data_IF_895009813221
#
_entry.id   IF_895009813221
#
_cell.length_a   1.000
_cell.length_b   1.000
_cell.length_c   1.000
_cell.angle_alpha   90.00
_cell.angle_beta   90.00
_cell.angle_gamma   90.00
#
_symmetry.space_group_name_H-M   'P 1'
#
loop_
_entity.id
_entity.type
_entity.pdbx_description
1 polymer ?
#
# COMPACT_ATOMS: atom_id res chain seq x y z
N UNK A 1 -13.17 -8.48 5.17
CA UNK A 1 -11.93 -8.00 6.78
C UNK A 1 -10.39 -7.41 5.52
N UNK A 2 -9.98 -6.99 6.56
CA UNK A 2 -8.16 -6.40 6.14
C UNK A 2 -7.69 -7.37 5.46
N UNK A 3 -6.38 -6.71 4.61
CA UNK A 3 -5.32 -7.93 4.15
C UNK A 3 -4.47 -8.33 4.84
N UNK A 4 -4.23 -7.51 5.89
CA UNK A 4 -3.37 -8.05 7.36
C UNK A 4 -4.00 -8.18 7.94
N UNK A 5 -4.49 -9.44 8.83
CA UNK A 5 -5.25 -9.65 9.90
C UNK A 5 -4.05 -9.67 11.32
N UNK A 6 -3.23 -10.11 10.77
CA UNK A 6 -2.36 -10.40 12.39
C UNK A 6 -0.74 -9.17 12.18
N UNK A 7 -0.20 -8.44 12.89
CA UNK A 7 0.76 -7.71 13.07
C UNK A 7 2.42 -8.56 13.11
N UNK A 8 3.11 -8.29 12.73
CA UNK A 8 5.12 -8.98 13.07
C UNK A 8 5.04 -8.85 14.28
N UNK A 9 5.11 -9.76 15.22
CA UNK A 9 5.72 -10.28 16.41
C UNK A 9 7.15 -10.45 16.38
N UNK A 10 7.84 -9.60 17.30
CA UNK A 10 9.38 -9.80 16.90
C UNK A 10 10.22 -10.53 17.96
N UNK A 11 11.30 -11.26 17.17
CA UNK A 11 12.09 -11.83 18.47
C UNK A 11 12.97 -11.11 19.12
N UNK A 12 13.17 -11.47 20.70
CA UNK A 12 13.90 -10.98 21.77
C UNK A 12 15.20 -9.99 21.52
N UNK A 13 15.66 -10.97 20.25
CA UNK A 13 17.14 -10.43 19.56
C UNK A 13 16.50 -9.02 18.73
N UNK A 14 15.32 -9.14 17.88
CA UNK A 14 15.44 -7.82 16.88
C UNK A 14 14.69 -7.04 18.01
N UNK A 15 14.25 -7.23 18.98
CA UNK A 15 14.18 -5.98 20.09
C UNK A 15 14.63 -4.98 20.46
N UNK A 16 15.47 -6.25 21.08
CA UNK A 16 16.79 -5.74 21.54
C UNK A 16 17.65 -4.96 20.74
N UNK A 17 18.04 -5.09 19.54
CA UNK A 17 18.34 -4.22 18.93
C UNK A 17 17.72 -2.22 18.00
N UNK A 18 16.54 -2.89 18.22
CA UNK A 18 15.66 -1.80 17.97
C UNK A 18 15.83 -0.37 19.12
N UNK A 19 15.48 -1.19 20.26
CA UNK A 19 15.76 -0.66 21.49
C UNK A 19 17.25 -0.03 21.67
N UNK A 20 18.22 -0.60 21.71
CA UNK A 20 19.43 -0.05 21.33
C UNK A 20 19.78 0.94 20.28
N UNK A 21 18.59 1.06 19.15
CA UNK A 21 18.44 2.19 18.06
C UNK A 21 18.49 2.98 18.94
N UNK A 22 17.30 2.82 18.69
CA UNK A 22 16.30 3.96 19.73
C UNK A 22 16.84 4.57 20.70
N UNK A 23 18.17 4.43 21.17
CA UNK A 23 18.04 4.90 22.46
C UNK A 23 19.49 5.85 21.97
N UNK A 24 20.01 6.00 21.23
CA UNK A 24 21.00 6.22 20.23
C UNK A 24 21.04 8.11 20.22
N UNK A 25 21.80 8.77 20.65
CA UNK A 25 21.91 10.33 20.36
C UNK A 25 21.23 10.73 18.94
N UNK A 26 21.85 10.02 18.22
CA UNK A 26 21.75 10.43 16.84
C UNK A 26 20.50 9.66 15.48
N UNK A 27 19.69 8.77 16.71
CA UNK A 27 18.63 8.29 16.13
C UNK A 27 17.67 9.45 15.02
N UNK A 28 17.48 8.67 14.27
CA UNK A 28 16.29 9.52 12.90
C UNK A 28 16.03 8.59 12.04
N UNK A 29 15.36 9.01 10.91
CA UNK A 29 14.73 8.27 9.94
C UNK A 29 15.62 7.45 9.39
N UNK A 30 16.49 7.78 9.15
CA UNK A 30 17.85 7.14 8.37
C UNK A 30 18.27 6.00 8.84
N UNK A 31 18.45 5.90 10.27
CA UNK A 31 18.75 4.84 11.03
C UNK A 31 18.18 3.42 10.55
N UNK A 32 17.09 3.77 10.45
CA UNK A 32 16.08 2.41 9.28
C UNK A 32 17.41 1.71 8.55
N UNK A 33 18.01 2.53 7.80
CA UNK A 33 18.90 1.30 6.39
C UNK A 33 20.26 0.92 7.24
N UNK A 34 20.27 1.24 8.59
CA UNK A 34 21.71 0.78 9.04
C UNK A 34 21.85 -0.71 9.01
N UNK A 35 23.24 -1.22 9.01
CA UNK A 35 23.40 -2.36 8.95
C UNK A 35 23.08 -3.27 9.99
N UNK A 36 23.19 -2.89 11.55
CA UNK A 36 22.86 -3.47 12.66
C UNK A 36 21.13 -3.72 12.19
N UNK A 37 20.36 -3.01 11.89
CA UNK A 37 19.20 -3.34 11.71
C UNK A 37 18.75 -4.32 10.63
N UNK A 38 19.84 -4.62 9.90
CA UNK A 38 19.49 -5.71 8.60
C UNK A 38 18.98 -7.17 9.01
N UNK A 39 19.23 -7.81 10.35
CA UNK A 39 18.30 -8.86 11.02
C UNK A 39 17.17 -8.25 11.28
N UNK A 40 16.27 -7.05 11.73
CA UNK A 40 15.55 -6.73 12.14
C UNK A 40 14.47 -6.93 10.61
N UNK A 41 15.15 -5.89 9.36
CA UNK A 41 14.39 -5.92 8.24
C UNK A 41 14.43 -7.18 7.50
N UNK A 42 14.99 -8.27 8.05
CA UNK A 42 14.92 -9.25 7.54
C UNK A 42 13.51 -10.22 8.29
N UNK A 43 13.58 -10.26 9.36
CA UNK A 43 12.93 -10.48 9.97
C UNK A 43 11.14 -9.94 9.27
N UNK A 44 11.18 -8.88 9.38
CA UNK A 44 9.45 -7.84 9.65
C UNK A 44 9.66 -8.87 7.77
N UNK A 45 10.00 -8.41 6.83
CA UNK A 45 9.99 -8.69 5.45
C UNK A 45 9.12 -10.31 5.42
N UNK A 46 10.20 -11.19 5.74
CA UNK A 46 9.71 -12.30 5.79
C UNK A 46 8.66 -12.57 6.21
N UNK A 47 8.06 -11.95 7.65
CA UNK A 47 6.64 -11.89 8.26
C UNK A 47 5.55 -11.63 7.19
N UNK A 48 5.81 -10.62 6.76
CA UNK A 48 4.98 -9.67 5.65
C UNK A 48 4.78 -10.46 4.40
N UNK A 49 5.64 -10.99 3.77
CA UNK A 49 5.69 -11.57 2.60
C UNK A 49 4.63 -12.75 2.38
N UNK A 50 4.29 -13.47 3.61
CA UNK A 50 3.48 -14.80 4.37
C UNK A 50 2.66 -13.83 4.78
N UNK A 51 2.03 -13.41 5.50
CA UNK A 51 1.23 -12.64 6.02
C UNK A 51 0.01 -12.09 4.66
N UNK A 52 0.80 -11.83 3.56
CA UNK A 52 0.61 -10.85 2.71
C UNK A 52 0.11 -12.10 1.85
N UNK A 53 0.66 -13.45 1.45
CA UNK A 53 0.89 -13.90 0.40
C UNK A 53 1.28 -13.19 -1.06
N UNK A 54 2.66 -12.95 -0.96
CA UNK A 54 3.13 -12.14 -1.71
C UNK A 54 2.28 -10.96 -2.89
N UNK A 55 1.21 -10.32 -2.07
CA UNK A 55 0.53 -9.93 -2.58
C UNK A 55 1.17 -8.24 -2.52
N UNK A 56 0.98 -7.58 -2.79
CA UNK A 56 1.46 -5.80 -2.18
C UNK A 56 -0.08 -4.70 -2.25
N UNK A 57 0.04 -4.65 -0.61
CA UNK A 57 -1.42 -4.08 -0.15
C UNK A 57 -2.13 -3.11 -0.84
N UNK A 58 -1.19 -2.17 -1.42
CA UNK A 58 -1.72 -1.03 -2.60
C UNK A 58 -2.54 -1.38 -3.90
N UNK A 59 -1.75 -2.27 -4.43
CA UNK A 59 -2.08 -1.99 -6.22
C UNK A 59 -2.70 -3.64 -6.36
N UNK A 60 -2.51 -4.36 -5.41
CA UNK A 60 -2.74 -5.88 -5.69
C UNK A 60 -2.14 -7.11 -6.55
N UNK A 61 -1.21 -6.90 -7.06
CA UNK A 61 -0.05 -6.91 -7.60
C UNK A 61 0.76 -7.61 -6.66
N UNK A 62 1.87 -8.30 -7.60
CA UNK A 62 2.50 -9.22 -6.83
C UNK A 62 3.63 -8.75 -6.67
N UNK A 63 4.41 -9.02 -5.02
CA UNK A 63 5.78 -8.93 -5.04
C UNK A 63 6.79 -9.58 -4.48
N UNK A 64 7.85 -9.63 -4.79
CA UNK A 64 9.02 -10.52 -5.02
C UNK A 64 9.19 -11.77 -3.40
N UNK A 65 9.35 -12.70 -3.92
CA UNK A 65 9.08 -13.79 -2.90
C UNK A 65 11.21 -13.61 -2.56
N UNK A 66 12.12 -13.38 -3.02
CA UNK A 66 13.51 -13.47 -2.79
C UNK A 66 14.11 -12.32 -2.58
N UNK A 67 13.51 -11.53 -3.74
CA UNK A 67 14.39 -10.12 -3.70
C UNK A 67 13.72 -9.26 -2.78
N UNK A 68 14.68 -8.47 -1.82
CA UNK A 68 14.44 -7.36 -0.75
C UNK A 68 13.72 -6.06 -1.35
N UNK A 69 15.18 -5.71 -2.63
CA UNK A 69 14.21 -4.55 -3.77
C UNK A 69 13.08 -4.83 -4.17
N UNK A 70 13.08 -5.80 -4.61
CA UNK A 70 11.45 -6.05 -5.07
C UNK A 70 10.46 -6.18 -3.57
N UNK A 71 10.41 -6.33 -2.69
CA UNK A 71 9.28 -6.37 -1.72
C UNK A 71 10.09 -5.61 -0.55
N UNK A 72 10.15 -4.20 -0.91
CA UNK A 72 10.25 -3.18 0.26
C UNK A 72 9.41 -3.43 1.29
N UNK A 73 9.86 -3.03 2.27
CA UNK A 73 9.46 -2.59 3.69
C UNK A 73 8.53 -1.34 3.73
N UNK A 74 7.31 -1.15 3.65
CA UNK A 74 6.93 0.30 3.86
C UNK A 74 6.70 0.98 4.56
N UNK A 75 6.41 2.06 5.41
CA UNK A 75 5.96 2.63 6.51
C UNK A 75 4.71 3.24 6.38
N UNK A 76 3.63 2.59 6.58
CA UNK A 76 2.31 3.44 6.54
C UNK A 76 2.38 5.12 6.31
N UNK A 77 2.55 4.82 7.45
CA UNK A 77 2.73 6.31 8.28
C UNK A 77 4.75 6.70 8.28
N UNK A 78 4.97 7.47 6.97
CA UNK A 78 5.98 7.85 7.11
C UNK A 78 6.83 8.26 7.89
N UNK A 79 8.42 7.63 8.12
CA UNK A 79 9.03 7.42 9.28
C UNK A 79 10.02 8.84 9.12
N UNK A 80 9.75 9.52 8.06
CA UNK A 80 10.49 10.94 7.90
C UNK A 80 9.95 12.08 8.30
N UNK A 81 8.67 11.91 8.51
CA UNK A 81 7.68 12.92 9.41
C UNK A 81 7.38 11.99 11.03
N UNK A 82 7.33 10.79 10.83
CA UNK A 82 6.89 10.06 12.35
C UNK A 82 8.05 9.33 12.82
N UNK A 83 9.01 9.29 13.25
CA UNK A 83 10.45 8.37 13.50
C UNK A 83 9.90 7.55 14.61
N UNK A 84 8.81 7.81 15.64
CA UNK A 84 8.52 7.39 16.33
C UNK A 84 7.38 6.03 16.74
N UNK A 85 7.32 6.26 14.65
CA UNK A 85 6.18 4.71 14.49
C UNK A 85 7.28 3.87 13.27
N UNK A 86 8.85 3.98 13.19
CA UNK A 86 9.48 3.60 12.14
C UNK A 86 9.01 1.77 12.87
N UNK A 87 9.15 1.78 13.93
CA UNK A 87 9.35 0.20 14.08
C UNK A 87 7.96 -0.59 15.24
N UNK A 88 6.97 0.11 14.87
CA UNK A 88 5.66 -0.07 15.22
C UNK A 88 5.00 -0.95 14.24
N UNK A 89 4.49 -1.94 14.67
CA UNK A 89 4.19 -3.30 13.60
C UNK A 89 3.42 -2.93 12.87
N UNK A 90 2.29 -2.44 13.51
CA UNK A 90 0.97 -2.41 12.82
C UNK A 90 1.38 -0.71 11.27
N UNK A 91 2.01 -0.56 11.63
CA UNK A 91 2.88 0.58 10.47
C UNK A 91 3.44 0.48 9.79
N UNK A 92 4.02 -1.01 9.62
CA UNK A 92 4.80 -1.63 8.63
C UNK A 92 3.65 -2.84 7.53
N UNK A 93 4.29 -2.84 6.42
CA UNK A 93 3.82 -3.52 5.94
C UNK A 93 4.61 -4.09 4.07
N UNK A 94 4.74 -5.45 3.33
CA UNK A 94 5.43 -5.09 2.18
C UNK A 94 4.88 -4.78 1.13
N UNK A 95 5.24 -4.18 -0.04
CA UNK A 95 4.54 -3.38 -1.45
C UNK A 95 5.55 -3.81 -2.62
N UNK A 96 5.02 -3.37 -3.60
CA UNK A 96 5.88 -3.82 -4.44
C UNK A 96 6.72 -1.91 -5.00
N UNK A 97 7.88 -2.19 -5.84
CA UNK A 97 8.37 -1.12 -5.46
C UNK A 97 8.18 0.11 -6.29
N UNK A 98 7.17 0.27 -7.15
CA UNK A 98 6.82 1.24 -7.91
C UNK A 98 5.84 1.76 -7.02
N UNK A 99 4.79 1.00 -6.07
CA UNK A 99 3.51 1.59 -4.82
C UNK A 99 4.99 2.39 -3.92
N UNK A 100 5.94 1.69 -3.53
CA UNK A 100 6.91 2.16 -2.15
C UNK A 100 7.31 3.97 -2.89
N UNK A 101 8.30 3.52 -4.40
CA UNK A 101 8.22 5.20 -5.36
C UNK A 101 7.42 6.10 -5.12
N UNK A 102 6.15 6.21 -5.85
CA UNK A 102 5.00 6.83 -6.04
C UNK A 102 4.83 7.03 -4.30
N UNK A 103 4.28 6.60 -3.43
CA UNK A 103 4.11 6.66 -2.02
C UNK A 103 5.12 7.70 -1.47
N UNK A 104 6.70 7.33 -1.69
CA UNK A 104 7.44 7.72 -1.01
C UNK A 104 7.08 8.38 0.45
N UNK A 105 7.51 9.67 1.07
CA UNK A 105 7.71 10.65 2.03
C UNK A 105 5.96 10.89 2.38
N UNK A 106 5.06 10.51 1.75
CA UNK A 106 3.92 11.48 1.39
C UNK A 106 3.03 11.06 2.82
N UNK A 107 2.46 11.97 3.49
CA UNK A 107 1.55 11.75 4.46
C UNK A 107 0.22 11.18 4.32
N UNK A 108 -0.05 10.41 5.27
CA UNK A 108 -0.62 9.18 5.45
C UNK A 108 -2.26 9.41 6.31
N UNK A 109 -1.42 10.37 7.53
CA UNK A 109 -2.62 10.58 8.72
C UNK A 109 -3.65 12.05 8.29
N UNK A 110 -4.43 11.79 8.63
CA UNK A 110 -5.57 12.60 7.98
C UNK A 110 -5.40 14.17 8.55
N UNK A 111 -6.22 14.71 8.12
CA UNK A 111 -6.31 16.29 8.66
C UNK A 111 -6.92 16.65 9.92
N UNK A 112 -6.74 17.46 10.50
CA UNK A 112 -5.51 18.21 10.83
C UNK A 112 -4.24 17.44 11.33
N UNK A 113 -3.35 17.15 10.71
CA UNK A 113 -1.90 17.27 11.29
C UNK A 113 -1.34 17.63 12.64
N UNK A 114 -1.98 16.95 13.80
CA UNK A 114 -1.80 17.75 14.98
C UNK A 114 -0.28 18.62 15.12
N UNK A 115 -0.46 19.84 15.38
CA UNK A 115 0.62 20.58 15.97
C UNK A 115 1.99 20.11 17.00
N UNK A 116 1.27 18.82 17.18
CA UNK A 116 2.15 18.14 18.02
C UNK A 116 2.73 16.37 17.80
N UNK A 117 3.59 16.22 17.97
CA UNK A 117 4.68 15.03 17.40
C UNK A 117 3.35 13.93 18.50
N UNK A 118 2.23 13.23 17.69
CA UNK A 118 2.11 12.20 17.97
C UNK A 118 3.01 10.84 18.68
N UNK A 119 2.62 10.78 20.00
CA UNK A 119 3.05 9.74 20.88
C UNK A 119 2.96 8.30 20.48
N UNK A 120 1.40 8.28 20.24
CA UNK A 120 1.22 6.93 20.20
C UNK A 120 0.24 6.84 18.42
N UNK A 121 0.54 5.33 18.35
CA UNK A 121 0.09 4.78 16.80
C UNK A 121 -1.46 4.96 17.00
N UNK A 122 -2.25 5.79 15.40
CA UNK A 122 -3.31 6.20 15.96
C UNK A 122 -3.96 4.36 15.33
N UNK A 123 -5.40 3.92 16.12
CA UNK A 123 -5.95 2.61 16.02
C UNK A 123 -7.43 3.07 15.29
N UNK A 124 -8.05 4.02 15.12
CA UNK A 124 -8.90 4.49 14.50
C UNK A 124 -8.40 4.97 13.27
N UNK A 125 -9.10 4.20 12.30
CA UNK A 125 -9.32 4.10 10.95
C UNK A 125 -9.25 5.37 9.86
N UNK A 126 -10.14 5.95 10.86
CA UNK A 126 -10.78 7.50 10.43
C UNK A 126 -9.58 8.86 10.45
N UNK A 127 -8.30 8.17 11.24
CA UNK A 127 -7.25 8.81 11.05
C UNK A 127 -6.12 9.01 10.33
N UNK A 128 -6.07 7.86 8.96
CA UNK A 128 -5.85 7.51 8.00
C UNK A 128 -6.34 8.40 7.07
N UNK A 129 -5.63 8.63 5.92
CA UNK A 129 -6.67 9.50 4.82
C UNK A 129 -5.92 8.00 3.68
N UNK A 130 -5.14 7.29 3.77
CA UNK A 130 -4.54 5.90 2.93
C UNK A 130 -5.59 4.62 3.18
N UNK A 131 -5.66 3.94 2.17
CA UNK A 131 -6.43 2.73 2.91
C UNK A 131 -5.55 1.86 3.65
N UNK A 132 -5.81 1.74 5.08
CA UNK A 132 -4.49 1.27 5.84
C UNK A 132 -4.93 -0.35 5.88
N UNK A 133 -4.00 -1.43 5.40
CA UNK A 133 -3.31 -2.75 5.04
C UNK A 133 -4.32 -3.39 6.20
N UNK A 134 -3.87 -2.95 7.80
CA UNK A 134 -4.55 -3.24 9.04
C UNK A 134 -6.11 -3.28 9.75
N UNK A 135 -6.37 -2.27 8.92
CA UNK A 135 -7.90 -1.93 9.34
C UNK A 135 -8.83 -1.71 8.53
N UNK A 136 -8.34 -1.46 6.88
CA UNK A 136 -9.61 -1.67 6.41
C UNK A 136 -9.90 -2.80 5.38
N UNK A 137 -11.19 -2.79 4.85
CA UNK A 137 -11.32 -3.60 3.74
C UNK A 137 -11.05 -2.87 2.56
N UNK A 138 -10.13 -3.35 1.94
CA UNK A 138 -9.78 -2.90 0.62
C UNK A 138 -10.89 -2.59 -0.39
N UNK A 139 -11.93 -3.45 -0.87
CA UNK A 139 -12.71 -3.85 -1.40
C UNK A 139 -13.81 -2.60 -1.14
N UNK A 140 -14.05 -2.19 0.13
CA UNK A 140 -14.94 -1.09 0.22
C UNK A 140 -14.27 0.72 0.13
N UNK A 141 -12.97 0.43 -0.17
CA UNK A 141 -12.06 1.85 -0.95
C UNK A 141 -11.89 1.54 -2.29
N UNK A 142 -11.01 0.51 -2.84
CA UNK A 142 -11.06 0.82 -4.30
C UNK A 142 -11.78 -0.83 -4.72
N UNK A 143 -12.53 -0.41 -5.90
CA UNK A 143 -12.37 -1.75 -6.93
C UNK A 143 -11.26 -1.32 -8.05
N UNK A 144 -10.76 -2.75 -8.33
CA UNK A 144 -9.98 -3.26 -9.31
C UNK A 144 -10.26 -4.13 -9.69
N UNK A 145 -10.52 -3.21 -11.52
CA UNK A 145 -10.82 -4.65 -12.97
C UNK A 145 -9.50 -3.90 -13.74
N UNK A 146 -9.10 -5.49 -13.63
CA UNK A 146 -7.53 -5.66 -14.39
C UNK A 146 -6.36 -4.77 -13.84
N UNK A 147 -6.25 -3.59 -14.94
CA UNK A 147 -5.49 -2.69 -14.40
C UNK A 147 -5.87 -1.15 -14.48
N UNK A 148 -7.37 -1.22 -14.07
CA UNK A 148 -8.00 0.04 -13.59
C UNK A 148 -8.38 -0.01 -12.08
N UNK A 149 -7.77 1.44 -11.23
CA UNK A 149 -8.51 0.90 -10.38
C UNK A 149 -9.40 2.65 -10.05
N UNK A 150 -10.50 2.40 -9.48
CA UNK A 150 -11.94 3.18 -9.03
C UNK A 150 -11.81 3.27 -7.63
N UNK A 151 -11.95 4.57 -7.18
CA UNK A 151 -12.01 5.13 -5.86
C UNK A 151 -13.59 4.99 -5.73
N UNK A 152 -13.72 3.98 -4.45
CA UNK A 152 -15.49 3.83 -3.67
C UNK A 152 -15.72 4.86 -2.56
N UNK A 153 -14.41 5.46 -2.26
CA UNK A 153 -14.37 6.60 -0.86
C UNK A 153 -13.10 7.19 -0.87
N UNK A 154 -12.98 8.38 -0.25
CA UNK A 154 -12.11 9.37 0.08
C UNK A 154 -10.98 8.67 0.12
N UNK A 155 -10.74 7.91 1.37
CA UNK A 155 -9.49 6.82 1.47
C UNK A 155 -8.84 6.43 0.32
N UNK A 156 -9.63 5.62 -0.91
CA UNK A 156 -9.20 4.96 -1.91
C UNK A 156 -8.87 5.85 -3.09
N UNK A 157 -9.61 6.74 -3.11
CA UNK A 157 -8.87 7.79 -3.94
C UNK A 157 -7.69 8.43 -3.51
N UNK A 158 -7.58 8.66 -2.57
CA UNK A 158 -6.38 8.99 -1.77
C UNK A 158 -5.05 8.04 -2.25
N UNK A 159 -5.57 7.10 -1.89
CA UNK A 159 -4.29 5.76 -2.21
C UNK A 159 -4.17 5.73 -4.09
N UNK A 160 -5.28 5.79 -4.41
CA UNK A 160 -5.13 5.14 -5.86
C UNK A 160 -4.12 6.78 -6.32
N UNK A 161 -4.42 7.87 -6.02
CA UNK A 161 -3.25 9.15 -5.91
C UNK A 161 -1.86 9.15 -5.59
N UNK A 162 -1.98 8.81 -4.30
CA UNK A 162 -0.19 8.46 -3.48
C UNK A 162 0.06 7.62 -4.49
N UNK A 163 0.16 6.27 -4.56
CA UNK A 163 0.54 5.03 -4.88
C UNK A 163 0.89 5.02 -6.30
N UNK A 164 0.04 5.76 -7.34
CA UNK A 164 -0.18 6.00 -8.65
C UNK A 164 -0.68 4.73 -9.22
N UNK A 165 -1.47 4.28 -8.81
CA UNK A 165 -2.21 2.77 -9.18
C UNK A 165 -2.62 2.90 -10.23
N UNK A 166 -3.25 3.92 -11.36
CA UNK A 166 -3.43 4.00 -12.58
C UNK A 166 -2.82 4.43 -13.52
N UNK A 167 -1.43 3.99 -12.78
CA UNK A 167 0.14 4.59 -13.90
C UNK A 167 0.37 4.48 -15.24
N UNK A 168 -0.13 2.67 -15.63
CA UNK A 168 -0.57 1.95 -16.97
C UNK A 168 -1.03 3.37 -17.86
N UNK A 169 -2.16 3.73 -17.61
CA UNK A 169 -3.17 4.46 -18.35
C UNK A 169 -2.29 5.98 -18.63
N UNK A 170 -1.74 6.36 -17.91
CA UNK A 170 -1.09 7.82 -17.35
C UNK A 170 -0.28 7.69 -18.37
N UNK A 171 0.71 6.53 -18.31
CA UNK A 171 2.17 6.22 -19.22
C UNK A 171 1.47 6.10 -20.90
N UNK A 172 0.88 5.00 -21.09
CA UNK A 172 0.12 5.04 -22.27
C UNK A 172 -0.60 5.28 -22.85
N UNK A 173 -1.36 5.63 -22.12
CA UNK A 173 -2.94 6.32 -22.45
C UNK A 173 -4.19 5.18 -22.00
N UNK A 174 -5.00 5.39 -23.07
CA UNK A 174 -6.14 4.31 -23.26
C UNK A 174 -5.59 3.36 -24.07
N UNK A 175 -5.60 2.22 -23.62
CA UNK A 175 -5.45 0.49 -24.61
C UNK A 175 -7.14 0.38 -24.65
N UNK A 176 -6.74 -0.02 -26.67
CA UNK A 176 -7.61 -0.05 -27.35
C UNK A 176 -8.37 -1.66 -26.71
N UNK A 177 -7.94 -2.66 -26.14
CA UNK A 177 -8.95 -3.77 -25.41
C UNK A 177 -10.24 -3.09 -24.46
N UNK A 178 -9.85 -1.61 -23.71
CA UNK A 178 -10.62 -1.36 -22.73
C UNK A 178 -11.44 -0.60 -23.52
N UNK A 179 -11.19 -0.17 -24.87
CA UNK A 179 -12.48 0.22 -25.38
C UNK A 179 -12.78 -0.28 -26.30
N UNK A 180 -12.80 -1.90 -26.94
CA UNK A 180 -13.22 -2.63 -27.28
C UNK A 180 -13.91 -3.18 -26.60
N UNK A 181 -13.90 -3.79 -25.54
CA UNK A 181 -14.41 -3.95 -24.35
C UNK A 181 -16.17 -3.64 -23.76
N UNK A 182 -16.02 -2.11 -23.69
CA UNK A 182 -17.09 -1.20 -23.62
C UNK A 182 -17.80 -1.04 -24.62
N UNK A 183 -17.24 -1.10 -26.38
CA UNK A 183 -18.03 -1.28 -27.61
C UNK A 183 -18.73 -3.14 -27.70
N UNK A 184 -18.57 -3.86 -26.99
CA UNK A 184 -19.02 -5.22 -26.76
C UNK A 184 -19.41 -5.23 -25.67
N UNK A 185 -19.80 -4.58 -24.69
CA UNK A 185 -20.74 -4.24 -23.91
C UNK A 185 -22.18 -3.39 -24.20
N UNK A 186 -21.71 -2.35 -25.36
CA UNK A 186 -22.91 -1.33 -25.62
C UNK A 186 -23.50 -2.55 -26.69
N UNK A 187 -22.74 -3.42 -26.91
CA UNK A 187 -23.18 -3.73 -28.56
C UNK A 187 -24.54 -5.20 -27.93
N UNK A 188 -23.90 -5.73 -26.58
CA UNK A 188 -24.65 -6.54 -25.50
C UNK A 188 -25.84 -6.08 -25.42
N UNK A 189 -25.75 -4.47 -24.78
CA UNK A 189 -27.03 -3.70 -24.38
C UNK A 189 -27.62 -3.52 -25.58
N UNK A 190 -27.32 -3.52 -26.29
CA UNK A 190 -28.52 -3.12 -27.69
C UNK A 190 -28.74 -4.30 -28.21
N UNK A 191 -28.06 -5.25 -27.91
CA UNK A 191 -29.26 -6.55 -28.36
C UNK A 191 -29.86 -6.86 -27.15
N UNK A 192 -29.82 -6.84 -26.55
CA UNK A 192 -30.82 -6.81 -25.64
C UNK A 192 -32.03 -6.17 -25.13
N UNK A 193 -31.96 -4.88 -25.66
CA UNK A 193 -32.78 -3.63 -25.77
C UNK A 193 -33.68 -3.55 -27.37
N UNK A 194 -33.04 -4.02 -28.32
CA UNK A 194 -33.58 -4.18 -29.55
C UNK A 194 -32.98 -5.49 -30.63
N UNK A 195 -32.66 -6.45 -29.83
CA UNK A 195 -33.09 -7.70 -30.42
C UNK A 195 -31.55 -7.50 -32.07
N UNK A 196 -31.02 -6.53 -31.80
CA UNK A 196 -29.66 -6.38 -33.52
C UNK A 196 -28.60 -6.50 -32.86
N UNK A 197 -27.88 -6.68 -33.59
CA UNK A 197 -26.01 -7.55 -33.76
C UNK A 197 -25.89 -6.61 -34.73
N UNK A 198 -24.64 -5.57 -34.50
CA UNK A 198 -24.35 -4.58 -35.69
C UNK A 198 -22.76 -5.50 -36.20
N UNK A 199 -22.99 -6.53 -36.92
CA UNK A 199 -21.64 -7.42 -37.43
C UNK A 199 -20.94 -6.71 -38.44
N UNK A 200 -19.59 -6.15 -37.33
CA UNK A 200 -18.21 -5.20 -38.57
C UNK A 200 -17.67 -6.19 -39.43
N UNK A 201 -17.64 -6.37 -40.74
CA UNK A 201 -17.20 -7.23 -41.39
C UNK A 201 -16.16 -5.73 -41.77
#
# INVERSE_FOLDING_TARGET
MPIINDAVTLSEEALSLIQGKMQAEDFSHESWSDEDLLPVRREIREFYRNAQRLVCVYCLGPVSNRSAAGAPIEHIVPKSQHPGFMFEPKNLCVICPDCNEYKSKRETLADPVLIASRVNYPTNTDLFRIVHPHYDEYHEHIFKCERLYVECSDKGGYTIYACNLNRFYRRFGRCDELVNDVALVQQSERFYEEGVVAIQI
#
